data_IF_444728053270
#
_entry.id   IF_444728053270
#
_cell.length_a   1.000
_cell.length_b   1.000
_cell.length_c   1.000
_cell.angle_alpha   90.00
_cell.angle_beta   90.00
_cell.angle_gamma   90.00
#
_symmetry.space_group_name_H-M   'P 1'
#
loop_
_entity.id
_entity.type
_entity.pdbx_description
1 polymer ?
#
# COMPACT_ATOMS: atom_id res chain seq x y z
N UNK A 1 -8.40 1.77 6.00
CA UNK A 1 -9.12 0.04 5.78
C UNK A 1 -8.59 -0.27 4.12
N UNK A 2 -7.16 0.76 3.56
CA UNK A 2 -7.15 0.01 2.03
C UNK A 2 -6.36 -1.33 2.08
N UNK A 3 -5.57 -2.08 3.35
CA UNK A 3 -4.68 -2.64 2.77
C UNK A 3 -5.37 -4.48 3.14
N UNK A 4 -6.87 -3.96 3.48
CA UNK A 4 -7.66 -4.98 3.27
C UNK A 4 -8.08 -5.39 2.04
N UNK A 5 -7.99 -4.15 1.10
CA UNK A 5 -8.88 -4.79 -0.08
C UNK A 5 -8.60 -5.43 -1.14
N UNK A 6 -9.08 -6.77 -1.35
CA UNK A 6 -8.46 -7.61 -2.61
C UNK A 6 -7.32 -7.13 -3.70
N UNK A 7 -8.57 -5.87 -4.42
CA UNK A 7 -7.80 -4.93 -5.43
C UNK A 7 -6.59 -4.65 -4.89
N UNK A 8 -6.33 -4.22 -3.65
CA UNK A 8 -5.13 -3.39 -3.54
C UNK A 8 -4.17 -3.92 -3.13
N UNK A 9 -4.25 -5.54 -2.11
CA UNK A 9 -3.34 -6.56 -2.62
C UNK A 9 -2.90 -7.12 -3.38
N UNK A 10 -3.45 -7.10 -4.54
CA UNK A 10 -3.37 -8.03 -5.90
C UNK A 10 -2.72 -6.38 -6.74
N UNK A 11 -2.80 -5.49 -6.81
CA UNK A 11 -2.10 -4.43 -7.29
C UNK A 11 0.02 -4.36 -6.78
N UNK A 12 -0.61 -4.67 -5.17
CA UNK A 12 0.71 -4.93 -4.25
C UNK A 12 1.62 -6.13 -5.24
N UNK A 13 0.87 -7.24 -5.75
CA UNK A 13 1.45 -8.45 -5.71
C UNK A 13 2.15 -7.83 -7.37
N UNK A 14 1.68 -7.12 -7.73
CA UNK A 14 1.39 -6.79 -9.50
C UNK A 14 3.30 -6.07 -9.30
N UNK A 15 3.57 -5.58 -7.72
CA UNK A 15 4.80 -4.29 -7.85
C UNK A 15 5.84 -4.94 -7.34
N UNK A 16 5.46 -5.76 -6.13
CA UNK A 16 6.55 -6.62 -5.57
C UNK A 16 6.50 -7.49 -5.51
N UNK A 17 5.28 -8.82 -6.27
CA UNK A 17 5.21 -9.84 -6.23
C UNK A 17 4.51 -10.82 -5.19
N UNK A 18 4.28 -11.84 -5.18
CA UNK A 18 3.48 -12.58 -4.02
C UNK A 18 3.41 -12.47 -2.92
N UNK A 19 2.96 -12.47 -1.70
CA UNK A 19 3.24 -12.65 0.05
C UNK A 19 4.22 -13.81 -0.29
N UNK A 20 5.45 -13.69 0.47
CA UNK A 20 5.93 -15.08 0.90
C UNK A 20 4.91 -15.95 1.85
N UNK A 21 5.29 -17.79 1.54
CA UNK A 21 4.80 -18.38 2.32
C UNK A 21 4.17 -18.16 3.73
N UNK A 22 3.14 -18.29 4.49
CA UNK A 22 2.87 -17.93 5.97
C UNK A 22 2.47 -16.21 6.17
N UNK A 23 2.86 -15.37 5.38
CA UNK A 23 2.04 -14.44 5.40
C UNK A 23 1.17 -14.05 4.69
N UNK A 24 0.03 -13.17 5.37
CA UNK A 24 -1.16 -12.78 4.59
C UNK A 24 -1.22 -12.01 4.04
N UNK A 25 -1.87 -11.71 2.45
CA UNK A 25 -1.94 -10.91 1.78
C UNK A 25 -2.26 -9.09 2.36
N UNK A 26 -2.96 -9.43 3.59
CA UNK A 26 -3.13 -7.90 4.02
C UNK A 26 -1.99 -7.21 4.55
N UNK A 27 -0.84 -8.49 5.75
CA UNK A 27 0.03 -8.24 6.20
C UNK A 27 1.27 -7.99 5.30
N UNK A 28 1.15 -8.44 3.76
CA UNK A 28 1.92 -7.92 2.64
C UNK A 28 2.01 -6.35 2.08
N UNK A 29 0.68 -6.34 2.24
CA UNK A 29 0.16 -5.26 1.41
C UNK A 29 0.64 -3.66 2.44
N UNK A 30 0.35 -4.03 3.86
CA UNK A 30 1.04 -3.22 4.94
C UNK A 30 2.41 -2.91 5.27
N UNK A 31 3.51 -4.15 4.78
CA UNK A 31 4.37 -3.90 4.75
C UNK A 31 4.55 -2.93 3.72
N UNK A 32 4.63 -3.14 2.65
CA UNK A 32 4.63 -2.45 1.31
C UNK A 32 4.46 -0.95 1.58
N UNK A 33 3.40 -0.33 2.26
CA UNK A 33 2.64 0.78 3.01
C UNK A 33 3.97 1.27 3.48
N UNK A 34 4.53 0.51 4.67
CA UNK A 34 5.28 0.94 5.94
C UNK A 34 6.77 1.35 5.07
N UNK A 35 7.13 0.58 3.75
CA UNK A 35 8.46 0.53 3.43
C UNK A 35 8.13 1.62 1.96
N UNK A 36 7.63 1.88 1.61
CA UNK A 36 7.53 3.02 0.68
C UNK A 36 6.99 4.39 1.59
N UNK A 37 6.44 4.19 2.64
CA UNK A 37 6.15 5.92 3.26
C UNK A 37 7.54 5.67 4.51
N UNK A 38 8.68 4.91 4.39
CA UNK A 38 9.46 4.71 5.72
C UNK A 38 8.83 5.14 6.90
N UNK A 39 7.84 4.59 7.34
CA UNK A 39 7.07 4.38 8.53
C UNK A 39 7.47 2.77 8.83
N UNK A 40 7.03 2.65 10.61
CA UNK A 40 7.64 1.28 11.48
C UNK A 40 6.16 0.65 11.39
N UNK A 41 5.19 2.40 11.90
CA UNK A 41 3.63 1.43 11.84
C UNK A 41 2.65 2.43 11.11
N UNK A 42 1.28 1.76 10.04
CA UNK A 42 0.39 2.49 9.58
C UNK A 42 -0.51 3.51 10.44
N UNK A 43 -0.10 3.41 11.70
CA UNK A 43 -1.03 4.64 12.49
C UNK A 43 0.01 5.52 12.63
N UNK A 44 1.19 6.21 12.10
CA UNK A 44 1.96 7.00 11.71
C UNK A 44 1.99 7.72 10.61
N UNK A 45 0.74 7.07 9.61
CA UNK A 45 0.15 7.92 8.65
C UNK A 45 -0.81 9.09 8.81
N UNK A 46 -1.76 8.61 10.04
CA UNK A 46 -2.89 10.03 10.58
C UNK A 46 -2.02 10.59 11.23
N UNK A 47 -0.91 10.55 11.93
CA UNK A 47 -0.21 11.45 12.54
C UNK A 47 1.15 12.27 11.77
N UNK A 48 1.65 11.87 11.07
CA UNK A 48 2.71 12.35 10.00
C UNK A 48 2.04 12.62 8.73
N UNK A 49 2.07 14.20 8.61
CA UNK A 49 1.71 14.91 7.32
C UNK A 49 2.82 14.12 6.23
N UNK A 50 3.99 13.88 6.29
CA UNK A 50 4.82 13.66 5.34
C UNK A 50 4.69 12.03 4.97
N UNK A 51 4.47 11.37 5.61
CA UNK A 51 4.12 9.71 5.33
C UNK A 51 2.94 9.78 4.45
N UNK A 52 1.78 10.73 4.99
CA UNK A 52 0.55 10.84 3.98
C UNK A 52 0.39 11.27 3.01
N UNK A 53 1.91 12.00 1.97
CA UNK A 53 2.21 13.11 1.61
C UNK A 53 2.31 11.39 0.37
N UNK A 54 3.62 10.76 1.19
CA UNK A 54 4.58 9.86 0.15
C UNK A 54 3.65 9.20 -0.13
N UNK A 55 2.50 8.06 1.40
CA UNK A 55 1.64 7.04 0.59
C UNK A 55 0.89 7.72 -0.27
N UNK A 56 0.54 9.17 -0.13
CA UNK A 56 -0.57 9.70 -1.94
C UNK A 56 0.04 9.51 -3.12
N UNK A 57 1.66 10.14 -3.22
CA UNK A 57 2.12 10.44 -4.31
C UNK A 57 3.00 8.97 -4.87
N UNK A 58 3.13 8.19 -4.23
CA UNK A 58 4.20 6.42 -4.24
C UNK A 58 3.02 5.65 -4.11
N UNK A 59 1.80 5.47 -3.17
CA UNK A 59 0.93 4.42 -3.44
C UNK A 59 -0.40 5.07 -4.00
N UNK A 60 -1.12 6.12 -3.69
CA UNK A 60 -2.43 6.14 -3.99
C UNK A 60 -2.56 6.42 -5.01
N UNK A 61 -2.27 7.23 -5.92
CA UNK A 61 -1.83 7.80 -7.00
C UNK A 61 -1.19 6.53 -8.27
N UNK A 62 -0.25 5.56 -8.23
CA UNK A 62 -0.24 4.83 -9.09
C UNK A 62 -1.61 3.66 -9.07
N UNK A 63 -1.37 3.24 -7.58
CA UNK A 63 -2.88 2.55 -7.29
C UNK A 63 -4.24 2.82 -8.34
N UNK A 64 -4.70 4.05 -8.19
CA UNK A 64 -5.23 5.01 -9.08
C UNK A 64 -5.34 4.24 -10.84
N UNK A 65 -4.37 4.24 -10.58
CA UNK A 65 -4.09 4.62 -12.23
C UNK A 65 -4.10 3.31 -12.81
N UNK A 66 -3.57 1.96 -11.99
CA UNK A 66 -3.57 0.87 -11.95
C UNK A 66 -5.42 0.11 -12.19
N UNK A 67 -5.62 0.59 -11.44
CA UNK A 67 -7.28 0.08 -10.90
C UNK A 67 -8.47 0.63 -11.81
N UNK A 68 -8.15 1.56 -12.91
CA UNK A 68 -8.99 2.16 -14.13
C UNK A 68 -10.10 3.11 -13.25
N UNK A 69 -9.95 3.66 -12.21
CA UNK A 69 -10.53 4.31 -11.90
C UNK A 69 -10.47 5.54 -12.79
N UNK A 70 -9.75 6.18 -13.30
CA UNK A 70 -9.31 6.91 -14.21
C UNK A 70 -9.72 6.52 -15.95
N UNK A 71 -11.00 5.91 -16.16
CA UNK A 71 -11.22 5.70 -17.33
C UNK A 71 -12.60 5.90 -17.68
#
# INVERSE_FOLDING_TARGET
MMCNGAKFQRWVVSRIGAAPEGVSPSQHAAQYVRDMCGIASRAELDHNATAAGLFHTAIRRPFLAWSGIYG
#
